data_IF_537514473899
#
_entry.id   IF_537514473899
#
_cell.length_a   1.000
_cell.length_b   1.000
_cell.length_c   1.000
_cell.angle_alpha   90.00
_cell.angle_beta   90.00
_cell.angle_gamma   90.00
#
_symmetry.space_group_name_H-M   'P 1'
#
loop_
_entity.id
_entity.type
_entity.pdbx_description
1 polymer ?
#
# COMPACT_ATOMS: atom_id res chain seq x y z
N UNK A 1 6.98 14.49 14.41
CA UNK A 1 6.49 14.95 13.08
C UNK A 1 5.47 15.84 12.74
N UNK A 2 4.73 15.28 12.98
CA UNK A 2 3.09 15.60 12.82
C UNK A 2 2.57 16.37 14.00
N UNK A 3 2.01 17.83 14.55
CA UNK A 3 1.07 17.78 15.39
C UNK A 3 -0.08 17.25 15.97
N UNK A 4 0.32 15.79 16.63
CA UNK A 4 -0.61 15.18 17.13
C UNK A 4 -1.68 15.56 17.87
N UNK A 5 -1.36 16.26 18.76
CA UNK A 5 -2.36 17.25 19.88
C UNK A 5 -3.98 17.59 19.36
N UNK A 6 -3.82 17.69 17.60
CA UNK A 6 -5.47 18.66 17.12
C UNK A 6 -5.69 17.34 16.52
N UNK A 7 -5.42 16.05 16.37
CA UNK A 7 -5.92 15.00 15.33
C UNK A 7 -7.19 14.79 15.87
N UNK A 8 -8.33 14.25 15.26
CA UNK A 8 -9.74 14.11 15.79
C UNK A 8 -9.55 12.88 16.10
N UNK A 9 -10.29 12.06 17.21
CA UNK A 9 -10.62 10.84 17.71
C UNK A 9 -11.32 10.54 16.79
N UNK A 10 -11.08 9.42 16.16
CA UNK A 10 -12.19 8.27 15.58
C UNK A 10 -12.66 6.89 16.35
N UNK A 11 -13.71 6.65 16.30
CA UNK A 11 -14.20 5.16 16.75
C UNK A 11 -14.97 4.34 15.88
N UNK A 12 -14.68 2.99 15.88
CA UNK A 12 -15.07 2.34 14.82
C UNK A 12 -15.89 0.94 15.51
N UNK A 13 -17.07 0.95 14.72
CA UNK A 13 -18.07 -0.41 14.74
C UNK A 13 -17.59 -1.53 14.01
N UNK A 14 -17.63 -2.74 14.47
CA UNK A 14 -17.35 -4.15 14.27
C UNK A 14 -18.71 -4.18 13.30
N UNK A 15 -18.51 -4.50 12.15
CA UNK A 15 -19.56 -4.97 11.13
C UNK A 15 -19.32 -6.38 10.37
N UNK A 16 -18.77 -6.86 10.99
CA UNK A 16 -17.81 -8.41 10.35
C UNK A 16 -17.33 -9.06 11.26
N UNK A 17 -18.48 -9.71 12.49
CA UNK A 17 -18.29 -10.34 13.82
C UNK A 17 -17.11 -11.95 13.12
N UNK A 18 -18.46 -12.34 12.42
CA UNK A 18 -18.28 -14.14 12.03
C UNK A 18 -17.21 -13.87 10.79
N UNK A 19 -16.72 -13.11 9.83
CA UNK A 19 -15.58 -13.45 9.06
C UNK A 19 -14.45 -13.59 9.71
N UNK A 20 -14.01 -14.64 9.47
CA UNK A 20 -12.26 -15.22 9.53
C UNK A 20 -11.92 -14.03 8.31
N UNK A 21 -10.80 -13.50 8.94
CA UNK A 21 -9.44 -12.63 8.11
C UNK A 21 -8.45 -14.27 8.28
N UNK A 22 -7.67 -14.30 6.89
CA UNK A 22 -6.62 -14.64 7.01
C UNK A 22 -5.52 -14.09 7.39
N UNK A 23 -4.71 -13.36 6.40
CA UNK A 23 -3.55 -12.67 6.17
C UNK A 23 -3.75 -11.40 5.11
N UNK A 24 -4.94 -10.41 5.85
CA UNK A 24 -4.82 -9.08 5.12
C UNK A 24 -3.93 -8.76 4.55
N UNK A 25 -3.67 -7.78 3.75
CA UNK A 25 -2.52 -7.16 2.96
C UNK A 25 -3.03 -6.03 2.14
N UNK A 26 -3.55 -6.08 1.52
CA UNK A 26 -3.94 -4.66 1.18
C UNK A 26 -5.44 -4.22 0.78
N UNK A 27 -6.25 -3.18 0.61
CA UNK A 27 -8.01 -3.10 0.65
C UNK A 27 -7.69 -2.22 -0.34
N UNK A 28 -9.07 -2.34 -1.05
CA UNK A 28 -9.37 -1.35 -2.44
C UNK A 28 -10.99 -1.23 -2.05
N UNK A 29 -11.70 -0.36 -2.63
CA UNK A 29 -13.05 -0.13 -2.80
C UNK A 29 -13.34 0.21 -4.16
N UNK A 30 -14.34 -0.66 -4.73
CA UNK A 30 -14.45 -0.43 -6.42
C UNK A 30 -15.87 -0.66 -6.48
N UNK A 31 -17.00 -0.45 -6.83
CA UNK A 31 -18.14 -0.42 -7.43
C UNK A 31 -18.91 -0.68 -6.14
N UNK A 32 -19.20 -0.25 -5.03
CA UNK A 32 -19.61 -0.70 -3.52
C UNK A 32 -18.88 -2.11 -2.94
N UNK A 33 -17.55 -2.42 -3.49
CA UNK A 33 -17.56 -3.62 -2.47
C UNK A 33 -15.75 -3.11 -2.36
N UNK A 34 -15.82 -3.90 -1.36
CA UNK A 34 -14.53 -3.86 -0.44
C UNK A 34 -14.08 -4.85 -0.92
N UNK A 35 -12.72 -4.89 -1.48
CA UNK A 35 -11.51 -6.22 -1.85
C UNK A 35 -10.14 -6.14 -0.85
N UNK A 36 -10.10 -7.05 -0.59
CA UNK A 36 -9.20 -7.51 0.51
C UNK A 36 -8.32 -8.33 0.30
N UNK A 37 -6.97 -8.41 -0.28
CA UNK A 37 -6.06 -9.43 -0.43
C UNK A 37 -5.90 -9.87 0.68
N UNK A 38 -6.50 -11.16 0.42
CA UNK A 38 -6.48 -12.27 2.36
C UNK A 38 -6.82 -13.65 1.92
N UNK A 39 -5.53 -14.27 1.98
CA UNK A 39 -5.21 -15.58 1.37
C UNK A 39 -5.53 -16.54 2.61
N UNK A 40 -7.31 -16.87 2.37
CA UNK A 40 -7.75 -17.91 3.38
C UNK A 40 -8.14 -19.32 2.04
N UNK A 41 -8.62 -20.07 2.20
CA UNK A 41 -9.21 -21.39 1.68
C UNK A 41 -9.28 -21.73 0.28
N UNK A 42 -7.76 -21.43 -0.14
CA UNK A 42 -7.22 -21.69 -1.70
C UNK A 42 -7.23 -20.41 -2.27
N UNK A 43 -8.16 -19.46 -1.48
CA UNK A 43 -8.49 -18.26 -2.75
C UNK A 43 -7.61 -16.97 -1.79
N UNK A 44 -7.39 -15.94 -2.70
CA UNK A 44 -6.44 -14.92 -2.47
C UNK A 44 -7.13 -13.53 -2.79
N UNK A 45 -8.12 -13.57 -2.41
CA UNK A 45 -9.38 -12.02 -2.42
C UNK A 45 -10.25 -12.58 -1.55
N UNK A 46 -10.29 -11.58 -0.60
CA UNK A 46 -12.21 -11.58 0.13
C UNK A 46 -12.85 -10.13 -0.41
N UNK A 47 -14.22 -10.39 -1.07
CA UNK A 47 -14.50 -9.64 -1.57
C UNK A 47 -16.40 -9.43 -0.69
N UNK A 48 -16.58 -8.38 -0.43
CA UNK A 48 -17.30 -7.76 0.46
C UNK A 48 -18.06 -6.72 0.28
N UNK A 49 -19.68 -6.75 0.14
CA UNK A 49 -20.70 -5.85 -0.88
C UNK A 49 -21.03 -4.74 0.43
N UNK A 50 -20.69 -4.01 0.02
CA UNK A 50 -20.88 -2.55 1.14
C UNK A 50 -22.33 -2.02 1.43
N UNK A 51 -23.41 -2.35 0.38
CA UNK A 51 -24.68 -2.20 0.73
C UNK A 51 -25.21 -3.16 1.89
N UNK A 52 -24.91 -4.44 1.49
CA UNK A 52 -25.39 -5.50 1.52
C UNK A 52 -24.07 -6.35 2.59
N UNK A 53 -23.44 -6.38 3.41
CA UNK A 53 -22.40 -6.77 4.10
C UNK A 53 -22.50 -8.07 4.35
N UNK A 54 -24.11 -8.49 4.55
CA UNK A 54 -23.85 -10.15 4.64
C UNK A 54 -23.66 -11.21 3.05
N UNK A 55 -23.39 -10.38 1.83
CA UNK A 55 -22.91 -11.04 0.99
C UNK A 55 -21.23 -10.84 0.82
N UNK A 56 -20.72 -11.99 1.65
CA UNK A 56 -19.00 -12.11 1.53
C UNK A 56 -18.97 -12.82 -0.24
N UNK A 57 -18.28 -12.65 -0.89
CA UNK A 57 -17.37 -13.55 -1.97
C UNK A 57 -16.08 -13.56 -1.95
N UNK A 58 -15.32 -14.87 -1.76
CA UNK A 58 -14.04 -15.33 -1.84
C UNK A 58 -13.29 -15.55 -3.63
N UNK A 59 -13.09 -14.71 -3.85
CA UNK A 59 -12.60 -15.08 -5.29
C UNK A 59 -10.82 -15.16 -5.51
N UNK A 60 -10.30 -14.90 -6.74
CA UNK A 60 -8.84 -15.45 -7.10
C UNK A 60 -8.18 -16.73 -6.66
N UNK A 61 -8.41 -17.84 -7.41
CA UNK A 61 -7.74 -19.10 -7.06
C UNK A 61 -6.05 -18.93 -6.33
N UNK A 62 -5.57 -19.85 -5.88
CA UNK A 62 -4.33 -20.05 -5.58
C UNK A 62 -3.66 -21.30 -6.72
N UNK A 63 -2.80 -20.88 -7.27
CA UNK A 63 -2.18 -21.59 -8.10
C UNK A 63 -1.35 -20.83 -9.47
N UNK A 64 -0.73 -21.68 -10.49
CA UNK A 64 -0.33 -21.24 -11.46
C UNK A 64 -1.16 -20.88 -12.86
N UNK A 65 -1.91 -21.39 -12.75
CA UNK A 65 -3.00 -21.76 -13.81
C UNK A 65 -3.58 -20.40 -14.62
N UNK A 66 -4.53 -20.45 -15.54
CA UNK A 66 -5.05 -19.14 -15.61
C UNK A 66 -5.97 -18.28 -14.64
N UNK A 67 -5.83 -17.23 -14.97
CA UNK A 67 -6.27 -16.66 -13.90
C UNK A 67 -6.25 -17.22 -12.18
N UNK A 68 -5.71 -17.82 -11.80
CA UNK A 68 -4.65 -18.37 -10.66
C UNK A 68 -3.35 -17.10 -10.07
N UNK A 69 -3.17 -16.60 -9.10
CA UNK A 69 -2.23 -16.48 -8.58
C UNK A 69 -1.64 -17.20 -7.41
N UNK A 70 -0.27 -16.92 -7.05
CA UNK A 70 0.31 -17.56 -5.73
C UNK A 70 0.53 -16.81 -4.86
N UNK A 71 0.71 -15.41 -4.77
CA UNK A 71 0.90 -14.14 -3.98
C UNK A 71 1.03 -12.93 -4.54
N UNK A 72 -1.15 -12.51 -4.37
CA UNK A 72 -1.35 -11.42 -4.22
C UNK A 72 -0.65 -10.36 -3.32
N UNK A 73 -0.10 -9.26 -3.99
CA UNK A 73 0.55 -8.06 -3.08
C UNK A 73 -0.18 -6.78 -3.23
N UNK A 74 -0.68 -6.87 -4.70
CA UNK A 74 -1.03 -5.30 -4.78
C UNK A 74 -2.00 -5.54 -5.57
N UNK A 75 -3.28 -4.01 -5.25
CA UNK A 75 -4.56 -4.31 -6.13
C UNK A 75 -5.01 -2.72 -6.83
N UNK A 76 -4.98 -2.72 -7.78
CA UNK A 76 -4.74 -1.25 -8.47
C UNK A 76 -5.88 -0.87 -9.40
N UNK A 77 -6.93 -0.40 -8.88
CA UNK A 77 -8.75 0.21 -9.60
C UNK A 77 -7.88 1.54 -10.26
N UNK A 78 -8.01 1.37 -12.02
CA UNK A 78 -8.11 2.33 -13.05
C UNK A 78 -9.51 2.39 -13.19
N UNK A 79 -10.22 4.04 -12.67
CA UNK A 79 -11.40 4.22 -12.92
C UNK A 79 -11.90 4.62 -14.50
N UNK A 80 -10.65 4.87 -15.16
CA UNK A 80 -10.63 5.74 -16.41
C UNK A 80 -10.82 4.27 -17.37
N UNK A 81 -10.65 3.42 -17.13
CA UNK A 81 -10.95 2.10 -18.03
C UNK A 81 -11.49 0.76 -17.52
N UNK A 82 -11.99 1.31 -16.17
CA UNK A 82 -13.29 0.72 -15.44
C UNK A 82 -12.46 -1.06 -15.44
N UNK A 83 -10.60 -1.18 -15.05
CA UNK A 83 -10.18 -1.99 -14.79
C UNK A 83 -9.51 -2.03 -13.55
N UNK A 84 -8.94 -3.53 -13.01
CA UNK A 84 -8.15 -3.90 -11.81
C UNK A 84 -6.71 -4.84 -12.50
N UNK A 85 -6.33 -3.91 -11.72
CA UNK A 85 -4.83 -4.58 -12.05
C UNK A 85 -4.15 -5.16 -10.46
N UNK A 86 -3.25 -6.76 -10.81
CA UNK A 86 -3.04 -7.34 -9.56
C UNK A 86 -1.53 -7.86 -9.81
N UNK A 87 -1.40 -7.40 -8.83
CA UNK A 87 0.30 -7.75 -8.74
C UNK A 87 0.65 -8.72 -8.41
N UNK A 88 1.38 -10.34 -8.74
CA UNK A 88 1.34 -11.55 -7.82
C UNK A 88 3.16 -11.30 -8.09
N UNK A 89 3.30 -11.34 -6.61
CA UNK A 89 4.96 -11.35 -6.45
C UNK A 89 5.73 -12.43 -6.20
N UNK A 90 5.18 -13.94 -6.49
CA UNK A 90 5.96 -14.91 -6.75
C UNK A 90 6.05 -15.15 -8.36
N UNK A 91 4.96 -14.65 -9.31
CA UNK A 91 4.54 -14.78 -10.54
C UNK A 91 5.68 -13.71 -11.06
N UNK A 92 5.76 -12.58 -10.39
CA UNK A 92 6.63 -11.46 -11.08
C UNK A 92 5.74 -10.99 -12.07
N UNK A 93 4.23 -10.83 -11.95
CA UNK A 93 3.20 -10.67 -12.92
C UNK A 93 2.25 -9.92 -12.95
N UNK A 94 1.86 -8.95 -13.31
CA UNK A 94 0.92 -7.99 -13.17
C UNK A 94 -0.20 -8.06 -14.38
N UNK A 95 -1.60 -8.46 -13.93
CA UNK A 95 -2.68 -9.47 -14.66
C UNK A 95 -3.67 -8.44 -14.44
N UNK A 96 -4.64 -7.76 -15.52
CA UNK A 96 -5.45 -7.23 -15.79
C UNK A 96 -6.69 -7.46 -16.50
N UNK A 97 -7.52 -7.23 -15.53
CA UNK A 97 -9.05 -7.43 -15.51
C UNK A 97 -9.73 -6.25 -15.84
N UNK A 98 -10.71 -6.56 -16.70
CA UNK A 98 -12.25 -5.10 -17.26
C UNK A 98 -13.29 -5.67 -16.10
N UNK A 99 -13.99 -4.74 -15.06
CA UNK A 99 -15.14 -4.72 -14.79
C UNK A 99 -16.03 -4.51 -15.75
N UNK A 100 -16.83 -5.31 -15.65
CA UNK A 100 -18.29 -5.73 -16.47
C UNK A 100 -19.70 -5.55 -15.97
N UNK A 101 -20.45 -4.83 -15.92
CA UNK A 101 -21.43 -4.32 -15.67
C UNK A 101 -21.73 -4.10 -13.92
N UNK A 102 -20.95 -3.50 -13.40
CA UNK A 102 -20.54 -3.25 -11.74
C UNK A 102 -20.24 -5.07 -11.32
N UNK A 103 -19.86 -5.63 -11.98
CA UNK A 103 -19.33 -7.26 -11.41
C UNK A 103 -17.74 -7.35 -11.62
N UNK A 104 -16.83 -7.59 -10.71
CA UNK A 104 -15.75 -7.95 -10.39
C UNK A 104 -15.45 -9.64 -10.36
N UNK A 105 -15.28 -9.79 -11.68
CA UNK A 105 -14.84 -11.66 -11.94
C UNK A 105 -13.02 -11.74 -11.98
N UNK A 106 -13.20 -12.70 -12.05
CA UNK A 106 -11.33 -12.85 -12.45
C UNK A 106 -12.02 -14.33 -13.10
N UNK A 107 -12.22 -14.10 -14.28
CA UNK A 107 -11.99 -15.17 -15.42
C UNK A 107 -11.75 -14.58 -17.02
N UNK A 108 -11.56 -15.59 -18.06
CA UNK A 108 -11.01 -15.54 -19.13
C UNK A 108 -11.88 -14.34 -19.96
N UNK A 109 -13.34 -14.13 -19.49
CA UNK A 109 -14.11 -12.91 -20.02
C UNK A 109 -13.62 -11.55 -20.12
N UNK A 110 -13.03 -11.40 -18.49
CA UNK A 110 -12.92 -10.18 -17.99
C UNK A 110 -11.37 -10.13 -18.27
N UNK A 111 -10.45 -10.69 -18.70
CA UNK A 111 -9.25 -10.91 -18.22
C UNK A 111 -8.81 -9.96 -19.49
N UNK A 112 -7.65 -9.26 -19.26
CA UNK A 112 -7.10 -8.33 -20.62
C UNK A 112 -5.99 -8.79 -20.67
N UNK A 113 -4.95 -8.53 -20.13
CA UNK A 113 -3.45 -8.52 -20.64
C UNK A 113 -2.86 -9.07 -19.19
N UNK A 114 -1.75 -9.60 -18.97
CA UNK A 114 -0.62 -9.29 -18.13
C UNK A 114 0.82 -9.14 -18.85
N UNK A 115 1.30 -8.38 -17.99
CA UNK A 115 2.73 -8.06 -18.04
C UNK A 115 3.68 -8.97 -17.15
N UNK A 116 4.73 -9.76 -17.63
CA UNK A 116 5.72 -10.46 -16.37
C UNK A 116 6.93 -9.07 -16.26
N UNK A 117 7.57 -9.18 -15.49
CA UNK A 117 8.91 -8.72 -14.86
C UNK A 117 9.97 -9.12 -15.13
N UNK A 118 11.05 -8.83 -15.70
CA UNK A 118 12.36 -9.99 -15.99
C UNK A 118 13.78 -9.32 -14.86
N UNK A 119 12.93 -7.99 -14.35
CA UNK A 119 14.75 -7.48 -13.61
C UNK A 119 14.59 -8.01 -12.09
N UNK A 120 15.94 -8.34 -11.69
CA UNK A 120 16.08 -8.12 -10.43
C UNK A 120 15.38 -7.71 -9.25
N UNK A 121 14.40 -8.43 -8.93
CA UNK A 121 13.27 -8.15 -8.23
C UNK A 121 12.49 -6.91 -7.94
N UNK A 122 11.96 -6.57 -7.98
CA UNK A 122 11.09 -5.03 -7.43
C UNK A 122 10.17 -5.44 -6.87
N UNK A 123 10.31 -5.63 -5.36
CA UNK A 123 9.73 -5.92 -3.99
C UNK A 123 8.16 -5.71 -4.27
N UNK A 124 7.93 -4.67 -4.94
CA UNK A 124 6.38 -4.36 -5.13
C UNK A 124 5.71 -3.55 -6.01
N UNK A 125 5.37 -3.81 -7.07
CA UNK A 125 4.80 -2.89 -8.24
C UNK A 125 3.05 -2.39 -7.98
N UNK A 126 3.20 -1.25 -8.35
CA UNK A 126 1.69 -0.70 -8.98
C UNK A 126 1.49 -0.07 -9.99
N UNK A 127 0.81 -0.78 -10.47
CA UNK A 127 -0.09 0.03 -11.81
C UNK A 127 0.17 1.48 -11.56
N UNK A 128 0.39 2.22 -12.54
CA UNK A 128 0.75 3.70 -13.00
C UNK A 128 0.20 4.24 -14.57
N UNK A 129 -0.97 4.13 -14.47
CA UNK A 129 -1.46 4.35 -15.93
C UNK A 129 -1.15 3.11 -17.13
N UNK A 130 -0.59 3.63 -17.84
CA UNK A 130 0.63 2.99 -19.08
C UNK A 130 1.61 2.11 -18.43
N UNK A 131 2.34 2.78 -17.57
CA UNK A 131 3.45 2.36 -16.74
C UNK A 131 3.13 1.56 -15.47
N UNK A 132 4.59 1.26 -14.63
CA UNK A 132 4.58 1.01 -13.68
C UNK A 132 5.58 1.33 -13.05
N UNK A 133 5.17 1.54 -10.94
CA UNK A 133 6.08 1.95 -10.24
C UNK A 133 6.66 0.74 -9.46
N UNK A 134 7.73 0.84 -9.81
CA UNK A 134 8.00 -0.53 -8.60
C UNK A 134 9.41 0.26 -7.44
N UNK A 135 9.37 -0.20 -6.28
CA UNK A 135 10.06 -0.52 -5.36
C UNK A 135 10.93 -1.48 -5.25
N UNK A 136 12.32 -1.08 -4.81
CA UNK A 136 13.42 -2.35 -4.95
C UNK A 136 14.72 -1.96 -4.87
N UNK A 137 15.33 -2.16 -5.32
CA UNK A 137 16.68 -1.80 -5.55
C UNK A 137 17.00 -1.67 -7.10
N UNK A 138 17.30 -0.64 -7.78
CA UNK A 138 17.81 -0.52 -9.09
C UNK A 138 19.02 0.40 -9.20
N UNK A 139 20.15 0.12 -9.23
CA UNK A 139 21.19 1.02 -9.69
C UNK A 139 21.36 2.08 -8.40
N UNK A 140 21.22 1.42 -6.98
CA UNK A 140 21.31 2.39 -5.88
C UNK A 140 20.25 3.44 -5.83
N UNK A 141 19.21 3.41 -6.34
CA UNK A 141 17.69 4.12 -6.42
C UNK A 141 16.72 3.42 -5.64
N UNK A 142 16.25 3.69 -5.29
CA UNK A 142 14.72 3.34 -4.54
C UNK A 142 13.77 2.78 -5.38
N UNK A 143 13.48 3.49 -6.25
CA UNK A 143 12.30 3.03 -7.13
C UNK A 143 12.64 3.22 -8.98
N UNK A 144 12.00 2.47 -9.74
CA UNK A 144 11.75 2.66 -10.84
C UNK A 144 10.74 2.96 -11.37
N UNK A 145 10.85 3.79 -13.04
CA UNK A 145 9.51 3.74 -13.26
C UNK A 145 9.78 2.50 -14.59
N UNK A 146 8.72 1.56 -14.90
CA UNK A 146 8.72 0.66 -15.94
C UNK A 146 7.82 1.52 -17.29
N UNK A 147 8.11 1.00 -18.31
CA UNK A 147 7.41 0.88 -19.74
C UNK A 147 6.16 -0.30 -19.52
N UNK A 148 5.26 -0.03 -20.33
CA UNK A 148 3.88 -0.72 -20.49
C UNK A 148 4.61 -2.32 -21.02
N UNK A 149 5.84 -2.65 -21.28
CA UNK A 149 6.62 -4.15 -21.11
C UNK A 149 7.04 -4.53 -20.59
N UNK A 150 7.30 -3.62 -19.25
CA UNK A 150 8.47 -3.79 -18.19
C UNK A 150 9.64 -3.48 -18.16
N UNK A 151 10.14 -2.58 -19.50
CA UNK A 151 11.68 -1.97 -19.48
C UNK A 151 11.45 -0.67 -18.88
N UNK A 152 12.32 -0.76 -17.65
CA UNK A 152 13.23 0.21 -17.15
C UNK A 152 12.92 1.63 -17.78
N UNK A 153 12.79 2.21 -17.22
CA UNK A 153 12.81 3.95 -18.73
C UNK A 153 13.34 5.36 -17.59
N UNK A 154 13.33 5.01 -16.10
CA UNK A 154 13.50 5.66 -15.40
C UNK A 154 13.92 5.34 -14.08
N UNK A 155 15.33 5.28 -13.29
CA UNK A 155 15.26 5.21 -11.77
C UNK A 155 15.53 6.24 -10.83
N UNK A 156 14.98 6.38 -9.68
CA UNK A 156 14.90 7.75 -8.40
C UNK A 156 14.56 7.50 -7.25
N UNK A 157 15.07 8.03 -6.39
CA UNK A 157 14.57 8.29 -5.30
C UNK A 157 16.09 7.98 -4.78
N UNK A 158 16.27 8.25 -3.54
CA UNK A 158 17.66 8.00 -2.70
C UNK A 158 16.95 7.51 -1.34
N UNK A 159 17.63 6.46 -1.07
CA UNK A 159 17.65 5.25 0.04
C UNK A 159 17.80 6.42 1.12
N UNK A 160 16.90 6.75 2.42
CA UNK A 160 17.25 7.22 3.49
C UNK A 160 18.05 6.65 4.21
N UNK A 161 18.91 7.60 5.07
CA UNK A 161 20.45 6.91 5.88
C UNK A 161 21.47 7.02 5.18
N UNK A 162 22.68 6.18 5.74
CA UNK A 162 24.45 7.35 5.05
C UNK A 162 24.20 6.53 3.84
N UNK A 163 24.79 7.62 2.93
CA UNK A 163 25.05 7.40 1.68
C UNK A 163 26.59 7.02 1.50
N UNK A 164 27.36 6.54 2.50
CA UNK A 164 28.98 6.71 2.25
C UNK A 164 29.15 5.51 1.94
N UNK A 165 29.31 5.48 0.27
CA UNK A 165 29.99 4.74 -0.48
C UNK A 165 29.92 2.82 -0.19
N UNK A 166 28.84 2.48 0.54
CA UNK A 166 28.83 1.10 0.38
C UNK A 166 27.51 0.86 -0.90
N UNK A 167 27.83 -0.46 -1.24
CA UNK A 167 27.59 -0.65 -2.06
C UNK A 167 25.77 -1.11 -1.75
N UNK A 168 24.83 -0.83 -2.34
CA UNK A 168 23.77 -0.61 -2.10
C UNK A 168 22.75 -2.09 -1.93
N UNK A 169 23.20 -2.80 -1.09
CA UNK A 169 22.53 -4.40 -1.24
C UNK A 169 21.14 -4.44 -0.73
N UNK A 170 20.87 -5.58 -1.11
CA UNK A 170 19.43 -6.41 -0.83
C UNK A 170 19.09 -6.15 0.50
N UNK A 171 19.87 -6.87 1.71
CA UNK A 171 19.94 -6.11 2.86
C UNK A 171 19.55 -4.34 3.38
N UNK A 172 20.11 -3.80 2.39
CA UNK A 172 19.64 -2.06 2.53
C UNK A 172 18.51 -1.85 2.18
N UNK A 173 18.28 -2.72 0.95
CA UNK A 173 16.53 -2.38 0.53
C UNK A 173 15.78 -3.27 1.50
N UNK A 174 15.93 -3.95 2.28
CA UNK A 174 15.18 -4.62 3.22
C UNK A 174 14.54 -3.73 4.59
N UNK A 175 15.75 -3.18 5.29
CA UNK A 175 15.67 -2.18 6.17
C UNK A 175 15.11 -0.36 5.76
N UNK A 176 14.77 -0.47 4.53
CA UNK A 176 14.40 0.91 3.50
C UNK A 176 13.07 0.32 2.67
N UNK A 177 12.40 -0.84 3.44
CA UNK A 177 11.20 -1.37 2.57
C UNK A 177 10.28 0.07 2.35
N UNK A 178 9.07 0.57 1.51
CA UNK A 178 8.08 1.44 1.66
C UNK A 178 7.25 0.64 0.56
N UNK A 179 5.81 1.36 1.08
CA UNK A 179 4.92 1.09 0.37
C UNK A 179 4.39 2.39 -0.79
N UNK A 180 3.73 1.80 -1.80
CA UNK A 180 3.21 2.93 -2.58
C UNK A 180 2.02 2.74 -3.22
N UNK A 181 1.56 4.39 -3.55
CA UNK A 181 0.19 4.43 -4.13
C UNK A 181 0.03 5.65 -5.02
N UNK A 182 -0.79 5.72 -5.80
CA UNK A 182 -0.99 6.14 -7.46
C UNK A 182 -2.04 7.14 -7.63
N UNK A 183 -2.02 7.72 -8.32
CA UNK A 183 -3.26 8.58 -8.81
C UNK A 183 -3.01 8.84 -10.40
N UNK A 184 -3.86 7.77 -11.18
CA UNK A 184 -3.91 7.78 -12.53
C UNK A 184 -4.34 8.85 -12.82
N UNK A 185 -5.54 9.66 -12.81
CA UNK A 185 -6.01 10.82 -13.30
C UNK A 185 -4.91 12.05 -12.91
N UNK A 186 -3.76 12.18 -12.08
CA UNK A 186 -3.22 13.53 -11.57
C UNK A 186 -1.44 13.23 -12.22
N UNK A 187 -1.00 11.93 -12.30
CA UNK A 187 0.20 12.02 -12.81
C UNK A 187 1.26 11.83 -11.51
N UNK A 188 0.61 11.55 -10.33
CA UNK A 188 1.07 11.76 -8.91
C UNK A 188 0.87 10.34 -8.11
N UNK A 189 2.49 10.38 -6.91
CA UNK A 189 2.33 8.71 -6.66
C UNK A 189 2.53 9.27 -5.23
N UNK A 190 2.98 8.05 -4.42
CA UNK A 190 3.27 9.14 -3.37
C UNK A 190 4.15 7.33 -2.31
N UNK A 191 5.60 7.48 -1.56
CA UNK A 191 5.84 6.67 -0.96
C UNK A 191 5.96 6.67 0.52
N UNK A 192 5.91 5.50 1.26
CA UNK A 192 6.17 5.97 2.56
C UNK A 192 7.17 4.83 3.09
N UNK A 193 7.76 5.12 3.86
CA UNK A 193 8.80 4.14 4.36
C UNK A 193 8.22 3.12 5.34
N UNK A 194 8.80 1.93 5.54
CA UNK A 194 7.79 0.96 6.17
C UNK A 194 8.65 0.93 7.68
N UNK A 195 10.07 1.12 7.84
CA UNK A 195 10.69 1.26 8.71
C UNK A 195 11.66 2.38 9.39
N UNK A 196 11.28 3.23 8.11
CA UNK A 196 11.98 4.24 8.66
C UNK A 196 10.95 5.74 8.35
N UNK A 197 11.21 7.20 8.81
CA UNK A 197 9.77 7.53 8.84
C UNK A 197 9.98 8.78 7.76
N UNK A 198 9.64 8.59 6.76
CA UNK A 198 9.99 9.14 4.96
C UNK A 198 8.41 8.87 4.72
N UNK A 199 7.65 9.71 4.24
CA UNK A 199 7.24 10.51 3.51
C UNK A 199 7.46 10.97 1.98
N UNK A 200 7.07 10.24 0.92
CA UNK A 200 7.75 11.26 -0.36
C UNK A 200 6.88 11.69 -1.51
N UNK A 201 6.58 12.81 -1.81
CA UNK A 201 5.60 13.08 -3.16
C UNK A 201 6.09 12.83 -4.10
N UNK A 202 5.53 12.77 -5.06
CA UNK A 202 6.04 12.56 -6.47
C UNK A 202 5.35 13.79 -7.29
N UNK A 203 5.14 13.75 -8.68
CA UNK A 203 4.65 14.08 -10.13
C UNK A 203 5.63 13.81 -11.37
N UNK A 204 4.95 13.03 -11.75
CA UNK A 204 5.46 12.54 -13.27
C UNK A 204 4.64 13.49 -14.55
N UNK A 205 5.64 14.05 -14.72
CA UNK A 205 5.53 15.23 -16.53
C UNK A 205 6.54 15.46 -16.88
N UNK A 206 6.26 15.25 -17.88
CA UNK A 206 6.98 15.79 -19.32
C UNK A 206 8.22 14.20 -19.38
N UNK A 207 7.93 13.21 -19.16
CA UNK A 207 8.68 12.19 -18.97
C UNK A 207 9.66 12.33 -17.86
N UNK A 208 9.90 12.71 -16.71
CA UNK A 208 10.33 13.39 -15.08
C UNK A 208 9.89 12.94 -14.17
N UNK A 209 10.70 12.12 -13.18
CA UNK A 209 9.71 12.36 -12.07
C UNK A 209 10.66 12.96 -10.90
N UNK A 210 9.23 14.48 -10.44
CA UNK A 210 9.55 15.54 -9.74
C UNK A 210 9.24 15.24 -8.43
N UNK A 211 10.21 15.39 -6.92
CA UNK A 211 10.00 15.06 -5.93
C UNK A 211 9.19 16.53 -5.71
N UNK A 212 7.41 16.38 -5.31
CA UNK A 212 7.07 17.44 -4.70
C UNK A 212 7.10 17.77 -3.39
N UNK A 213 7.30 17.18 -2.18
CA UNK A 213 7.66 16.99 -0.96
C UNK A 213 7.82 16.18 -0.51
N UNK A 214 8.90 15.94 0.43
CA UNK A 214 9.15 15.06 1.12
C UNK A 214 8.73 15.41 2.93
N UNK A 215 8.69 14.47 3.98
CA UNK A 215 8.75 14.52 5.43
C UNK A 215 9.51 13.42 5.57
N UNK A 216 10.70 13.72 6.29
CA UNK A 216 11.67 12.59 6.98
C UNK A 216 12.25 13.13 8.45
N UNK A 217 11.94 12.33 9.55
CA UNK A 217 12.27 12.39 10.59
C UNK A 217 13.12 11.36 11.15
N UNK A 218 13.53 10.06 10.51
CA UNK A 218 14.03 9.50 11.42
C UNK A 218 14.48 7.94 10.04
N UNK A 219 15.45 7.57 10.49
CA UNK A 219 16.43 6.62 9.58
C UNK A 219 15.48 5.06 10.65
N UNK A 220 15.71 4.31 9.44
CA UNK A 220 14.99 2.24 10.05
C UNK A 220 16.27 2.38 10.92
N UNK A 221 15.80 1.67 12.28
CA UNK A 221 17.07 1.51 13.32
C UNK A 221 16.77 -0.40 13.50
N UNK A 222 16.84 -0.70 12.72
CA UNK A 222 17.50 -2.19 12.07
C UNK A 222 19.43 -2.58 12.43
N UNK A 223 19.30 -4.00 12.70
CA UNK A 223 20.36 -4.55 12.55
C UNK A 223 20.73 -5.20 11.21
N UNK A 224 21.74 -4.58 10.66
CA UNK A 224 22.68 -5.25 9.29
C UNK A 224 23.56 -5.69 9.85
N UNK A 225 23.53 -7.08 9.16
CA UNK A 225 24.68 -8.00 8.85
C UNK A 225 24.93 -8.34 8.02
N UNK A 226 26.49 -8.65 7.29
CA UNK A 226 26.99 -8.78 6.68
C UNK A 226 27.66 -10.88 6.68
N UNK A 227 27.46 -11.24 6.14
CA UNK A 227 27.97 -13.11 6.50
C UNK A 227 28.63 -13.33 4.79
N UNK A 228 29.86 -14.09 4.75
CA UNK A 228 30.09 -14.73 3.45
C UNK A 228 29.74 -16.31 3.68
N UNK A 229 28.90 -17.15 2.66
CA UNK A 229 29.09 -18.18 2.19
C UNK A 229 29.71 -18.98 1.21
N UNK A 230 31.10 -19.42 1.48
CA UNK A 230 31.95 -19.75 0.56
C UNK A 230 32.37 -18.06 -0.54
N UNK A 231 32.46 -18.37 -1.26
CA UNK A 231 32.42 -16.94 -2.10
C UNK A 231 31.35 -15.66 -2.73
N UNK A 232 30.47 -15.98 -1.50
CA UNK A 232 29.46 -15.30 -2.13
C UNK A 232 28.64 -14.34 -0.61
N UNK A 233 28.81 -13.34 -0.85
CA UNK A 233 28.65 -12.37 0.17
C UNK A 233 26.89 -12.57 0.74
N UNK A 234 26.31 -12.49 2.04
CA UNK A 234 25.24 -12.73 2.25
C UNK A 234 25.04 -11.59 3.21
N UNK A 235 24.03 -10.36 2.82
CA UNK A 235 23.48 -9.70 3.23
C UNK A 235 21.94 -9.60 4.24
N UNK A 236 21.80 -9.47 5.53
CA UNK A 236 20.94 -9.63 5.49
C UNK A 236 20.30 -8.39 7.28
N UNK A 237 19.21 -8.02 7.26
CA UNK A 237 18.85 -6.88 8.19
C UNK A 237 17.71 -7.84 8.83
N UNK A 238 17.92 -6.92 10.20
CA UNK A 238 16.56 -7.83 11.22
C UNK A 238 16.40 -7.12 11.90
N UNK A 239 15.06 -6.78 12.54
CA UNK A 239 14.12 -6.05 13.11
C UNK A 239 15.10 -6.34 14.57
N UNK A 240 15.02 -5.35 15.47
CA UNK A 240 15.11 -5.15 17.12
C UNK A 240 14.20 -4.92 17.97
N UNK A 241 14.53 -5.10 19.29
CA UNK A 241 13.72 -4.05 20.26
C UNK A 241 13.29 -2.28 19.69
N UNK A 242 14.56 -1.59 19.20
CA UNK A 242 14.42 -0.37 19.34
C UNK A 242 13.93 -0.46 17.32
N UNK A 243 13.98 -1.43 16.73
CA UNK A 243 13.14 -0.94 15.26
C UNK A 243 11.79 -0.80 15.42
N UNK A 244 11.51 0.97 14.63
CA UNK A 244 10.31 1.36 14.47
C UNK A 244 9.35 1.04 13.60
N UNK A 245 8.21 0.70 13.57
CA UNK A 245 7.25 0.54 12.87
C UNK A 245 6.15 2.12 12.31
N UNK A 246 6.57 2.65 11.20
CA UNK A 246 6.31 3.88 10.83
C UNK A 246 4.74 4.21 10.30
N UNK A 247 4.86 3.57 8.58
CA UNK A 247 3.79 3.56 7.50
C UNK A 247 3.14 2.21 7.50
N UNK A 248 2.48 2.13 8.15
CA UNK A 248 1.71 0.42 7.65
C UNK A 248 1.19 0.54 6.02
N UNK A 249 0.06 1.53 5.56
CA UNK A 249 0.23 1.78 3.84
C UNK A 249 -0.34 2.62 3.81
N UNK A 250 -0.58 3.23 2.39
CA UNK A 250 -1.22 4.27 1.45
C UNK A 250 -2.52 3.94 1.47
N UNK A 251 -3.07 4.55 0.82
CA UNK A 251 -4.58 4.28 0.25
C UNK A 251 -4.80 6.07 0.03
N UNK A 252 -4.95 5.74 -1.24
CA UNK A 252 -5.83 6.48 -2.37
C UNK A 252 -6.57 7.18 -2.70
N UNK A 253 -7.42 8.16 -2.90
CA UNK A 253 -8.52 8.44 -3.28
C UNK A 253 -8.01 9.39 -4.88
N UNK A 254 -9.25 9.55 -5.50
CA UNK A 254 -9.04 10.63 -6.39
C UNK A 254 -8.26 12.26 -6.37
N UNK A 255 -9.46 12.64 -4.87
CA UNK A 255 -8.43 14.09 -4.08
C UNK A 255 -7.50 14.01 -3.24
N UNK A 256 -7.35 12.73 -2.39
CA UNK A 256 -6.85 12.59 -1.20
C UNK A 256 -5.65 11.32 -1.10
N UNK A 257 -4.68 11.29 -0.31
CA UNK A 257 -4.05 10.28 0.07
C UNK A 257 -3.95 9.92 1.72
N UNK A 258 -4.18 8.92 2.25
CA UNK A 258 -4.40 8.76 3.49
C UNK A 258 -3.32 7.81 4.35
N UNK A 259 -2.59 8.09 4.79
CA UNK A 259 -1.17 7.18 5.18
C UNK A 259 -1.51 7.16 6.56
N UNK A 260 -2.03 5.58 6.80
CA UNK A 260 -1.45 4.59 8.09
C UNK A 260 -0.43 4.70 8.74
N UNK A 261 -0.56 5.53 9.97
CA UNK A 261 0.55 5.45 10.60
C UNK A 261 0.83 5.25 12.22
N UNK A 262 2.06 4.32 12.51
CA UNK A 262 1.97 3.69 14.07
C UNK A 262 2.76 4.31 14.40
N UNK A 263 4.19 4.23 14.39
CA UNK A 263 5.19 5.09 15.02
C UNK A 263 5.70 4.44 16.17
N UNK A 264 5.91 3.20 15.84
CA UNK A 264 5.51 2.23 17.30
C UNK A 264 6.65 1.53 17.30
N UNK A 265 7.64 1.04 18.28
CA UNK A 265 8.76 0.57 18.64
C UNK A 265 8.30 -0.72 18.55
N UNK A 266 9.38 -1.78 18.45
CA UNK A 266 8.55 -3.35 18.60
C UNK A 266 8.61 -3.99 20.09
N UNK A 267 9.52 -3.62 20.78
CA UNK A 267 9.77 -3.33 22.39
C UNK A 267 8.22 -3.06 23.24
N UNK A 268 7.53 -2.27 22.14
CA UNK A 268 6.12 -1.69 22.58
C UNK A 268 5.07 -2.26 22.01
N UNK A 269 5.36 -3.22 21.26
CA UNK A 269 4.27 -3.75 20.21
C UNK A 269 3.18 -4.82 20.72
N UNK A 270 3.73 -5.34 21.99
CA UNK A 270 2.68 -5.94 23.06
C UNK A 270 2.06 -5.62 23.91
N UNK A 271 2.01 -4.17 24.40
CA UNK A 271 1.36 -3.51 25.38
C UNK A 271 0.01 -3.08 25.00
N UNK A 272 -0.38 -2.87 26.21
CA UNK A 272 -2.20 -2.29 25.90
C UNK A 272 -2.32 -0.92 25.77
N UNK A 273 -3.17 0.03 25.20
CA UNK A 273 -3.79 1.30 25.27
C UNK A 273 -2.91 2.26 23.93
N UNK A 274 -2.54 1.05 23.07
CA UNK A 274 -1.63 1.61 21.16
C UNK A 274 -2.76 2.30 20.71
N UNK A 275 -2.33 3.89 19.92
CA UNK A 275 -2.94 4.00 18.70
C UNK A 275 -2.51 4.31 17.43
N UNK A 276 -2.63 4.34 17.08
CA UNK A 276 -2.37 4.48 15.63
C UNK A 276 -3.18 6.16 14.84
N UNK A 277 -2.64 6.40 14.07
CA UNK A 277 -3.25 7.77 13.15
C UNK A 277 -3.23 7.14 11.45
N UNK A 278 -4.06 7.69 11.37
CA UNK A 278 -4.63 8.23 9.72
C UNK A 278 -4.43 9.30 9.11
N UNK A 279 -3.43 9.81 8.43
CA UNK A 279 -3.02 11.38 7.99
C UNK A 279 -3.10 11.75 6.43
N UNK A 280 -4.22 12.39 6.60
CA UNK A 280 -5.03 12.71 5.08
C UNK A 280 -4.25 13.81 4.97
N UNK A 281 -3.55 13.68 3.42
CA UNK A 281 -3.00 14.70 2.56
C UNK A 281 -3.55 15.36 1.15
N UNK A 282 -3.26 16.15 0.71
CA UNK A 282 -3.76 16.12 -0.87
C UNK A 282 -2.49 16.03 -1.68
N UNK A 283 -2.66 15.75 -2.79
CA UNK A 283 -1.48 15.42 -3.76
C UNK A 283 -0.40 16.67 -3.84
N UNK A 284 -0.28 17.31 -3.26
CA UNK A 284 0.79 18.26 -3.11
C UNK A 284 1.70 17.91 -2.00
N UNK A 285 0.94 16.83 -1.28
CA UNK A 285 1.46 16.49 0.38
C UNK A 285 1.62 17.18 1.33
N UNK A 286 0.41 18.47 1.17
CA UNK A 286 -0.06 19.46 2.11
C UNK A 286 -1.05 18.63 3.25
N UNK A 287 -0.85 18.36 4.62
CA UNK A 287 -1.39 17.52 5.63
C UNK A 287 -2.75 18.45 6.01
N UNK A 288 -3.91 17.54 5.32
CA UNK A 288 -5.32 18.28 5.23
C UNK A 288 -5.75 18.12 6.91
N UNK A 289 -5.70 16.69 7.30
CA UNK A 289 -6.60 16.55 8.36
C UNK A 289 -5.76 15.02 9.34
N UNK A 290 -5.57 14.81 10.30
CA UNK A 290 -5.72 13.87 11.20
C UNK A 290 -6.43 13.06 12.35
N UNK A 291 -6.31 11.69 11.78
CA UNK A 291 -7.44 10.98 12.61
C UNK A 291 -6.85 10.33 13.92
N UNK A 292 -6.75 9.99 15.15
CA UNK A 292 -6.61 9.30 16.10
C UNK A 292 -7.32 7.92 16.32
N UNK A 293 -6.72 7.02 16.31
CA UNK A 293 -7.15 5.90 16.35
C UNK A 293 -7.25 4.88 17.42
N UNK A 294 -8.14 4.51 18.75
CA UNK A 294 -7.03 3.67 20.09
C UNK A 294 -7.33 2.37 19.55
N UNK A 295 -7.21 1.81 18.43
CA UNK A 295 -6.73 0.65 18.21
C UNK A 295 -5.71 0.65 17.03
N UNK A 296 -4.64 -0.34 16.84
CA UNK A 296 -3.73 -0.51 15.62
C UNK A 296 -4.72 -0.95 14.47
N UNK A 297 -4.76 -0.65 13.94
CA UNK A 297 -5.25 -1.18 12.37
C UNK A 297 -4.05 -1.10 11.06
N UNK A 298 -4.11 -2.59 10.60
CA UNK A 298 -3.28 -3.17 9.84
C UNK A 298 -3.45 -2.67 8.39
N UNK A 299 -4.96 -2.53 8.06
CA UNK A 299 -5.14 -1.83 6.48
C UNK A 299 -6.38 -0.77 7.12
N UNK A 300 -6.17 -0.38 5.97
CA UNK A 300 -7.16 0.80 5.74
C UNK A 300 -8.15 1.04 4.18
N UNK A 301 -9.26 1.20 4.24
CA UNK A 301 -9.54 1.51 2.81
C UNK A 301 -10.75 2.70 2.74
N UNK A 302 -11.02 3.86 2.02
CA UNK A 302 -11.60 5.07 2.21
C UNK A 302 -12.73 4.91 0.95
N UNK A 303 -13.97 5.34 1.56
CA UNK A 303 -14.76 6.00 0.93
C UNK A 303 -15.23 7.03 0.95
N UNK A 304 -14.61 8.04 0.29
CA UNK A 304 -15.24 9.61 0.82
C UNK A 304 -16.38 10.04 0.08
N UNK A 305 -17.00 8.85 -0.70
CA UNK A 305 -18.59 9.61 -0.80
C UNK A 305 -19.30 9.07 -0.28
N UNK A 306 -19.65 8.03 0.74
CA UNK A 306 -20.51 7.52 2.65
C UNK A 306 -19.67 8.41 3.32
N UNK A 307 -18.43 8.69 3.60
CA UNK A 307 -17.32 9.37 4.51
C UNK A 307 -17.38 8.46 5.18
N UNK A 308 -16.88 7.50 5.36
CA UNK A 308 -16.83 6.33 5.63
C UNK A 308 -15.47 5.69 5.85
N UNK A 309 -14.77 4.96 7.10
CA UNK A 309 -13.44 4.07 6.68
C UNK A 309 -13.52 2.88 7.14
N UNK A 310 -13.29 2.32 5.79
CA UNK A 310 -13.01 1.01 6.47
C UNK A 310 -11.95 0.18 7.04
N UNK A 311 -11.71 -0.82 8.06
CA UNK A 311 -10.13 -1.08 8.49
C UNK A 311 -10.73 -2.23 9.10
N UNK A 312 -9.21 -2.81 9.13
CA UNK A 312 -8.84 -4.49 9.91
C UNK A 312 -7.86 -4.16 10.58
N UNK A 313 -8.10 -4.25 12.16
CA UNK A 313 -7.44 -3.95 13.12
C UNK A 313 -6.50 -5.58 13.56
N UNK A 314 -5.75 -4.65 14.87
CA UNK A 314 -4.75 -5.90 14.92
C UNK A 314 -5.29 -6.17 16.44
N UNK A 315 -6.03 -7.48 16.63
CA UNK A 315 -6.07 -8.62 16.00
C UNK A 315 -7.21 -8.24 15.00
N UNK A 316 -7.31 -9.38 13.94
CA UNK A 316 -7.74 -9.42 12.77
C UNK A 316 -9.28 -9.66 12.94
N UNK A 317 -10.19 -8.17 13.06
CA UNK A 317 -11.19 -7.68 13.34
C UNK A 317 -11.70 -6.33 11.98
N UNK A 318 -12.97 -6.79 11.03
CA UNK A 318 -13.56 -5.67 10.41
C UNK A 318 -13.89 -4.32 10.90
N UNK A 319 -13.37 -3.27 10.69
CA UNK A 319 -14.67 -1.96 11.45
C UNK A 319 -14.77 -1.01 10.22
N UNK A 320 -16.18 -0.56 11.11
CA UNK A 320 -16.17 0.39 9.91
C UNK A 320 -16.59 1.62 10.85
N UNK A 321 -15.75 3.34 10.40
CA UNK A 321 -15.75 4.21 11.37
C UNK A 321 -17.70 4.91 11.77
N UNK A 322 -17.62 5.11 12.39
CA UNK A 322 -19.58 5.45 13.09
C UNK A 322 -19.42 7.12 12.51
N UNK A 323 -18.27 7.81 13.21
CA UNK A 323 -18.33 9.15 12.47
C UNK A 323 -17.31 9.20 12.22
N UNK A 324 -17.35 10.25 10.83
CA UNK A 324 -16.62 10.62 10.73
C UNK A 324 -17.02 12.36 10.74
N UNK A 325 -16.05 13.42 11.11
CA UNK A 325 -16.12 14.87 10.51
C UNK A 325 -17.02 14.88 9.14
N UNK A 326 -18.01 15.74 9.49
CA UNK A 326 -18.65 16.61 8.55
C UNK A 326 -17.57 17.21 7.31
N UNK A 327 -17.39 16.65 6.14
CA UNK A 327 -17.00 17.45 5.62
C UNK A 327 -17.62 18.98 5.08
N UNK A 328 -17.62 19.90 5.72
CA UNK A 328 -18.53 21.39 5.22
C UNK A 328 -17.81 21.52 3.67
N UNK A 329 -18.88 21.03 3.07
CA UNK A 329 -18.52 21.65 1.56
C UNK A 329 -19.59 23.18 1.45
N UNK A 330 -17.91 23.95 1.58
CA UNK A 330 -18.47 25.51 1.08
C UNK A 330 -18.70 25.44 -0.17
N UNK A 331 -20.23 25.35 -0.43
CA UNK A 331 -20.55 25.21 -1.61
C UNK A 331 -20.17 27.19 -1.90
N UNK A 332 -19.60 28.09 -2.06
CA UNK A 332 -19.51 29.19 -2.84
C UNK A 332 -20.55 29.04 -3.95
N UNK A 333 -21.92 29.86 -3.18
CA UNK A 333 -23.24 30.24 -4.70
C UNK A 333 -21.95 31.53 -5.83
#
# INVERSE_FOLDING_TARGET
MFPTKNFKTIKGKQILSDLFIGRPLKMNIVDNKLLMIDKYEGKQITMIDLINTNKIERIANIGEGPNEFLNLRDITYNSKNNSLAFFDGMLRQVSFYKINEHKIQINNNTFHRKVRFNADCPYDIVAFGDYFLANGCFNAKQFALLNSKADIIAEFGVFPGDNTGVEVENSFFLKNQTTLCTNLGQSRFVAAGYFHDQLVFYRFENNKIIKVREYFSMNAKMVSRHTKDGNQDIYSSSENDETTRTYRMLYSTKEHIYALYWGIANKDFGKTGKVCYILKFDWNGNLKEGFKVNNLLKNIAIDEISNCIYAVTYPDTVFRSVEQPKITRNIQA
#
